data_IF_613004334385
#
_entry.id   IF_613004334385
#
_cell.length_a   1.000
_cell.length_b   1.000
_cell.length_c   1.000
_cell.angle_alpha   90.00
_cell.angle_beta   90.00
_cell.angle_gamma   90.00
#
_symmetry.space_group_name_H-M   'P 1'
#
loop_
_entity.id
_entity.type
_entity.pdbx_description
1 polymer ?
#
# COMPACT_ATOMS: atom_id res chain seq x y z
N UNK A 1 -35.19 -25.23 8.25
CA UNK A 1 -34.53 -24.09 7.80
C UNK A 1 -32.96 -24.38 8.64
N UNK A 2 -31.88 -24.50 7.79
CA UNK A 2 -30.56 -24.35 8.71
C UNK A 2 -30.31 -22.83 8.41
N UNK A 3 -29.80 -21.96 8.61
CA UNK A 3 -29.16 -21.00 9.22
C UNK A 3 -27.37 -21.06 9.00
N UNK A 4 -27.17 -20.91 8.25
CA UNK A 4 -25.77 -21.37 7.49
C UNK A 4 -25.51 -20.93 6.11
N UNK A 5 -25.71 -20.12 5.86
CA UNK A 5 -25.41 -18.73 4.85
C UNK A 5 -24.81 -17.65 5.05
N UNK A 6 -23.92 -17.18 5.97
CA UNK A 6 -23.17 -16.34 5.76
C UNK A 6 -21.50 -16.42 5.97
N UNK A 7 -21.16 -17.30 6.46
CA UNK A 7 -19.98 -17.93 7.05
C UNK A 7 -19.46 -18.37 6.00
N UNK A 8 -19.54 -18.09 4.59
CA UNK A 8 -18.33 -18.98 3.45
C UNK A 8 -17.98 -17.29 2.84
N UNK A 9 -18.62 -16.42 2.75
CA UNK A 9 -17.96 -15.10 2.08
C UNK A 9 -16.96 -14.69 2.66
N UNK A 10 -16.26 -14.96 3.62
CA UNK A 10 -15.10 -14.21 4.04
C UNK A 10 -13.88 -15.02 3.64
N UNK A 11 -13.55 -16.22 3.18
CA UNK A 11 -12.60 -16.93 2.66
C UNK A 11 -12.18 -16.75 1.52
N UNK A 12 -13.00 -15.68 0.60
CA UNK A 12 -12.67 -15.79 -0.96
C UNK A 12 -12.61 -13.92 -1.00
N UNK A 13 -11.79 -13.83 -0.54
CA UNK A 13 -11.24 -12.42 -1.17
C UNK A 13 -9.68 -13.03 -2.00
N UNK A 14 -9.63 -13.55 -2.59
CA UNK A 14 -8.41 -13.69 -3.64
C UNK A 14 -7.84 -12.49 -3.88
N UNK A 15 -6.73 -12.54 -3.12
CA UNK A 15 -5.52 -11.55 -3.65
C UNK A 15 -6.13 -10.34 -4.49
N UNK A 16 -6.83 -9.76 -4.05
CA UNK A 16 -7.23 -8.38 -4.52
C UNK A 16 -6.34 -7.70 -4.79
N UNK A 17 -5.77 -7.43 -6.03
CA UNK A 17 -4.72 -6.67 -6.76
C UNK A 17 -5.46 -5.44 -6.60
N UNK A 18 -4.68 -4.34 -6.09
CA UNK A 18 -5.65 -3.05 -5.89
C UNK A 18 -5.15 -2.47 -6.93
N UNK A 19 -6.74 -1.60 -7.71
CA UNK A 19 -6.78 -1.81 -9.27
C UNK A 19 -6.04 -0.39 -8.81
N UNK A 20 -5.80 0.72 -10.84
CA UNK A 20 -4.85 1.87 -10.17
C UNK A 20 -5.58 2.97 -9.91
N UNK A 21 -6.96 3.00 -9.84
CA UNK A 21 -7.60 3.93 -9.49
C UNK A 21 -7.81 3.83 -7.45
N UNK A 22 -7.68 2.71 -6.94
CA UNK A 22 -7.52 2.66 -5.83
C UNK A 22 -6.16 2.64 -5.27
N UNK A 23 -5.34 2.44 -6.11
CA UNK A 23 -3.71 2.71 -5.67
C UNK A 23 -3.84 4.62 -6.05
N UNK A 24 -4.04 5.30 -7.26
CA UNK A 24 -4.25 6.47 -6.99
C UNK A 24 -4.52 7.55 -5.62
N UNK A 25 -5.86 6.57 -5.35
CA UNK A 25 -7.10 7.55 -4.29
C UNK A 25 -5.70 7.27 -2.96
N UNK A 26 -5.11 6.40 -2.62
CA UNK A 26 -3.91 6.20 -1.36
C UNK A 26 -3.63 6.64 -1.85
N UNK A 27 -2.39 7.05 -2.87
CA UNK A 27 -1.33 8.24 -3.20
C UNK A 27 -2.24 9.62 -2.84
N UNK A 28 -2.88 9.84 -3.04
CA UNK A 28 -3.78 10.98 -3.02
C UNK A 28 -3.63 11.17 -1.25
N UNK A 29 -4.07 10.50 -0.55
CA UNK A 29 -4.20 10.31 1.38
C UNK A 29 -2.80 10.41 1.70
N UNK A 30 -1.58 9.51 1.29
CA UNK A 30 -0.50 9.75 1.88
C UNK A 30 0.19 11.15 1.69
N UNK A 31 0.41 11.34 0.62
CA UNK A 31 1.05 12.03 -0.50
C UNK A 31 1.35 13.38 0.72
N UNK A 32 0.39 13.55 1.97
CA UNK A 32 0.61 14.39 2.74
C UNK A 32 1.37 14.41 4.24
N UNK A 33 1.45 12.89 4.17
CA UNK A 33 2.74 12.66 4.99
C UNK A 33 3.82 12.85 5.27
N UNK A 34 4.70 13.55 6.19
CA UNK A 34 6.05 13.91 6.00
C UNK A 34 6.75 12.97 5.59
N UNK A 35 6.44 11.52 6.16
CA UNK A 35 7.41 10.49 6.03
C UNK A 35 7.52 10.04 4.45
N UNK A 36 6.27 10.10 3.66
CA UNK A 36 6.41 9.88 2.47
C UNK A 36 6.77 10.88 1.44
N UNK A 37 6.66 11.95 1.84
CA UNK A 37 7.17 12.92 0.96
C UNK A 37 8.98 13.16 1.40
N UNK A 38 9.54 12.16 2.25
CA UNK A 38 11.03 12.19 2.58
C UNK A 38 11.29 11.13 1.25
N UNK A 39 9.93 10.17 1.34
CA UNK A 39 10.71 9.10 0.25
C UNK A 39 10.86 9.56 -1.19
N UNK A 40 9.95 10.70 -1.38
CA UNK A 40 9.96 11.05 -2.83
C UNK A 40 11.05 12.27 -3.11
N UNK A 41 11.88 13.04 -2.21
CA UNK A 41 12.90 13.06 -2.49
C UNK A 41 14.39 12.46 -3.37
N UNK A 42 14.18 11.12 -2.72
CA UNK A 42 14.73 10.62 -3.71
C UNK A 42 14.08 10.36 -4.84
N UNK A 43 15.01 10.40 -5.78
CA UNK A 43 14.75 9.72 -7.44
C UNK A 43 14.65 8.53 -7.46
N UNK A 44 15.70 7.75 -6.99
CA UNK A 44 15.18 6.37 -7.58
C UNK A 44 14.06 5.71 -6.81
N UNK A 45 14.02 5.95 -5.05
CA UNK A 45 12.47 5.99 -4.32
C UNK A 45 11.47 6.42 -5.66
N UNK A 46 11.61 7.72 -6.00
CA UNK A 46 10.42 8.27 -6.66
C UNK A 46 9.76 7.43 -8.30
N UNK A 47 11.09 7.02 -8.93
CA UNK A 47 11.20 6.48 -10.02
C UNK A 47 10.23 5.21 -9.69
N UNK A 48 10.55 4.13 -8.63
CA UNK A 48 9.70 2.53 -7.76
C UNK A 48 8.58 2.81 -7.68
N UNK A 49 8.03 4.19 -6.80
CA UNK A 49 6.74 4.82 -6.97
C UNK A 49 5.87 4.67 -7.75
N UNK A 50 6.63 5.29 -9.03
CA UNK A 50 5.64 5.77 -10.32
C UNK A 50 5.99 4.59 -11.22
N UNK A 51 6.69 4.03 -11.12
CA UNK A 51 6.44 2.63 -12.04
C UNK A 51 6.75 1.41 -11.71
N UNK A 52 7.03 1.14 -10.39
CA UNK A 52 7.33 -0.23 -10.22
C UNK A 52 5.78 -1.05 -9.67
N UNK A 53 5.44 -1.84 -10.29
CA UNK A 53 4.35 -2.66 -9.73
C UNK A 53 3.65 -3.30 -8.90
N UNK A 54 5.27 -3.85 -8.22
CA UNK A 54 4.92 -4.26 -6.32
C UNK A 54 5.28 -3.13 -5.62
N UNK A 55 5.90 -2.05 -5.77
CA UNK A 55 5.94 -0.83 -4.83
C UNK A 55 4.52 -0.28 -4.92
N UNK A 56 3.63 -0.06 -6.47
CA UNK A 56 2.38 0.52 -6.41
C UNK A 56 1.41 -0.59 -5.97
N UNK A 57 1.40 -2.02 -5.67
CA UNK A 57 0.62 -2.85 -5.04
C UNK A 57 0.38 -2.94 -4.31
N UNK A 58 1.78 -2.75 -2.92
CA UNK A 58 1.72 -2.22 -1.44
C UNK A 58 1.42 -1.30 -0.82
N UNK A 59 1.48 0.16 -1.98
CA UNK A 59 0.20 1.22 -1.83
C UNK A 59 -1.12 1.11 -1.29
N UNK A 60 -1.69 0.30 -2.66
CA UNK A 60 -2.76 -0.28 -2.94
C UNK A 60 -3.41 -0.87 -1.96
N UNK A 61 -2.39 -1.49 -1.33
CA UNK A 61 -2.83 -2.35 -0.32
C UNK A 61 -2.81 -1.80 1.45
N UNK A 62 -2.90 -0.51 1.15
CA UNK A 62 -3.06 0.31 2.43
C UNK A 62 -4.16 0.97 2.78
N UNK A 63 -5.07 0.59 4.29
CA UNK A 63 -6.01 0.92 4.63
C UNK A 63 -6.25 2.19 4.74
N UNK A 64 -6.41 3.40 4.12
CA UNK A 64 -6.46 4.53 4.27
C UNK A 64 -6.96 5.67 5.45
N UNK A 65 -8.24 4.62 5.37
CA UNK A 65 -9.07 5.00 6.93
C UNK A 65 -8.80 4.95 7.98
N UNK A 66 -7.44 4.20 8.40
CA UNK A 66 -6.66 4.30 9.80
C UNK A 66 -5.36 4.67 9.41
N UNK A 67 -5.13 5.70 8.15
CA UNK A 67 -3.75 6.29 8.32
C UNK A 67 -4.00 7.49 9.12
N UNK A 68 -4.82 7.80 10.30
CA UNK A 68 -4.85 8.38 11.46
C UNK A 68 -3.91 7.57 12.14
N UNK A 69 -4.25 6.50 12.40
CA UNK A 69 -3.59 5.48 13.67
C UNK A 69 -2.00 5.78 12.88
N UNK A 70 -1.10 6.67 14.82
CA UNK A 70 0.45 7.03 13.86
C UNK A 70 0.90 5.09 14.34
N UNK A 71 0.90 3.97 14.66
CA UNK A 71 1.27 2.82 15.06
C UNK A 71 0.93 2.29 13.50
N UNK A 72 -0.30 2.41 12.93
CA UNK A 72 -0.47 2.32 11.28
C UNK A 72 0.27 3.12 10.27
N UNK A 73 0.39 4.25 10.22
CA UNK A 73 1.69 4.97 9.69
C UNK A 73 2.95 4.55 9.90
N UNK A 74 3.69 4.15 10.75
CA UNK A 74 4.67 3.53 10.78
C UNK A 74 4.58 1.88 10.36
N UNK A 75 4.01 1.56 10.28
CA UNK A 75 3.48 -0.14 9.88
C UNK A 75 3.68 0.34 8.26
N UNK A 76 2.78 1.41 8.15
CA UNK A 76 3.02 1.59 6.32
C UNK A 76 4.09 1.64 5.68
N UNK A 77 5.12 3.07 6.74
CA UNK A 77 6.58 3.47 5.84
C UNK A 77 7.50 2.16 5.96
N UNK A 78 6.98 1.76 7.13
CA UNK A 78 8.26 -0.09 7.40
C UNK A 78 8.04 -0.82 5.98
N UNK A 79 6.57 -1.13 5.65
CA UNK A 79 6.33 -1.81 4.26
C UNK A 79 6.90 -1.57 3.59
N UNK A 80 6.58 -0.14 3.63
CA UNK A 80 7.17 0.61 1.77
C UNK A 80 9.02 0.96 1.34
N UNK A 81 9.61 1.44 2.75
CA UNK A 81 10.43 1.17 2.53
C UNK A 81 11.35 -0.08 2.38
N UNK A 82 10.82 -1.21 2.95
CA UNK A 82 10.84 -2.69 2.62
C UNK A 82 10.95 -2.69 1.21
N UNK A 83 10.08 -2.81 0.78
CA UNK A 83 10.28 -3.25 -0.72
C UNK A 83 10.85 -2.38 -1.67
N UNK A 84 10.76 -0.86 -1.28
CA UNK A 84 11.54 0.24 -1.84
C UNK A 84 13.42 -0.44 -2.25
N UNK A 85 13.73 -0.65 -0.67
CA UNK A 85 15.33 -1.45 -0.66
C UNK A 85 15.32 -2.57 -1.33
N UNK A 86 14.34 -3.57 -1.66
CA UNK A 86 14.16 -4.94 -1.96
C UNK A 86 14.41 -4.50 -3.66
N UNK A 87 13.79 -3.55 -3.83
CA UNK A 87 13.33 -2.79 -5.85
C UNK A 87 14.90 -2.24 -5.88
N UNK A 88 15.81 -1.77 -4.96
CA UNK A 88 17.03 -1.08 -5.47
C UNK A 88 17.78 -1.83 -5.43
N UNK A 89 17.92 -2.81 -4.26
CA UNK A 89 19.12 -4.02 -4.14
C UNK A 89 18.66 -4.90 -4.99
N UNK A 90 17.81 -5.12 -5.88
CA UNK A 90 18.11 -6.40 -7.16
C UNK A 90 18.00 -5.39 -8.71
N UNK A 91 18.24 -4.31 -8.51
CA UNK A 91 19.15 -3.62 -9.69
C UNK A 91 20.30 -3.45 -10.03
#
# INVERSE_FOLDING_TARGET
>A
MPLIDFLHLLVYVPFFKPDEDQITKNIKKIKTLSWYKGLLEHEEYRSLIIYNKDVRTVIGQFKTEKLTQQNYQMKCQRKLVAILNKRLSLR
#
